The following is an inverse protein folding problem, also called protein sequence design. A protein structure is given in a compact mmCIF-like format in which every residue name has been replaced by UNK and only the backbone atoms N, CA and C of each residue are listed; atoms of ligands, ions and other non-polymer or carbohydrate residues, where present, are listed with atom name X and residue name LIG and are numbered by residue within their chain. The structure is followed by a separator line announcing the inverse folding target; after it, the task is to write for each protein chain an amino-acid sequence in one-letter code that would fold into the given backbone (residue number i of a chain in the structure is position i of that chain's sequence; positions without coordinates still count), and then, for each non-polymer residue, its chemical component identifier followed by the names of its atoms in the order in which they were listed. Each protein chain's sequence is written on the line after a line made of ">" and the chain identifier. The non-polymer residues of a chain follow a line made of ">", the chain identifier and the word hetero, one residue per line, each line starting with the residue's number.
data_IF_917807453273
#
_entry.id   IF_917807453273
#
_cell.length_a   1.000
_cell.length_b   1.000
_cell.length_c   1.000
_cell.angle_alpha   90.00
_cell.angle_beta   90.00
_cell.angle_gamma   90.00
#
_symmetry.space_group_name_H-M   'P 1'
#
loop_
_entity.id
_entity.type
_entity.pdbx_description
1 polymer ?
#
# COMPACT_ATOMS: atom_id res chain seq x y z
N UNK A 1 -16.04 7.29 14.70
CA UNK A 1 -16.88 7.19 13.10
C UNK A 1 -15.89 6.42 11.71
N UNK A 2 -16.73 5.78 10.67
CA UNK A 2 -15.98 5.17 9.86
C UNK A 2 -14.98 6.25 8.56
N UNK A 3 -14.14 6.14 8.61
CA UNK A 3 -13.26 6.83 7.43
C UNK A 3 -12.77 6.68 6.01
N UNK A 4 -13.77 6.25 5.03
CA UNK A 4 -13.46 5.93 4.07
C UNK A 4 -12.77 6.58 2.62
N UNK A 5 -11.51 5.85 2.16
CA UNK A 5 -10.77 6.86 0.93
C UNK A 5 -11.13 5.37 -0.20
N UNK A 6 -10.21 6.15 -1.04
CA UNK A 6 -9.85 5.35 -1.93
C UNK A 6 -8.05 5.61 -2.21
N UNK A 7 -7.07 4.83 -2.83
CA UNK A 7 -5.55 5.28 -3.37
C UNK A 7 -6.16 4.69 -4.50
N UNK A 8 -5.56 5.86 -5.88
CA UNK A 8 -5.44 5.84 -6.77
C UNK A 8 -3.70 5.20 -7.15
N UNK A 9 -3.33 4.29 -7.00
CA UNK A 9 -1.62 4.18 -7.78
C UNK A 9 -1.44 4.86 -9.24
N UNK A 10 -0.43 5.78 -9.51
CA UNK A 10 0.23 6.74 -10.36
C UNK A 10 1.06 6.02 -11.47
N UNK A 11 1.50 4.54 -11.17
CA UNK A 11 2.84 4.24 -11.06
C UNK A 11 2.47 2.36 -11.01
N UNK A 12 3.28 1.63 -11.66
CA UNK A 12 3.43 0.78 -10.72
C UNK A 12 3.86 0.48 -9.55
N UNK A 13 3.40 -0.46 -8.71
CA UNK A 13 3.79 -0.55 -7.51
C UNK A 13 3.93 -2.37 -6.76
N UNK A 14 4.67 -2.01 -5.88
CA UNK A 14 4.67 -3.44 -5.05
C UNK A 14 4.96 -3.40 -3.72
N UNK A 15 3.91 -3.92 -2.83
CA UNK A 15 3.71 -4.51 -1.65
C UNK A 15 3.94 -6.21 -1.62
N UNK A 16 5.10 -5.82 -0.44
CA UNK A 16 5.40 -7.43 0.43
C UNK A 16 5.25 -7.34 1.30
N UNK A 17 5.23 -8.17 2.35
CA UNK A 17 4.80 -8.16 3.89
C UNK A 17 5.64 -7.72 4.70
N UNK A 18 6.60 -7.04 3.98
CA UNK A 18 7.52 -6.45 5.09
C UNK A 18 8.55 -7.58 5.87
N UNK A 19 8.01 -8.83 5.89
CA UNK A 19 9.73 -9.83 6.85
C UNK A 19 10.58 -9.35 5.78
N UNK A 20 11.53 -8.95 6.26
CA UNK A 20 13.09 -9.06 5.86
C UNK A 20 13.74 -10.15 6.48
N UNK A 21 13.45 -11.16 6.18
CA UNK A 21 13.69 -12.61 6.75
C UNK A 21 15.01 -13.43 5.51
N UNK A 22 15.82 -12.61 4.97
CA UNK A 22 17.19 -13.56 5.28
C UNK A 22 17.69 -14.27 3.65
N UNK A 23 16.14 -14.68 3.46
CA UNK A 23 16.51 -16.17 2.03
C UNK A 23 15.91 -15.36 0.86
N UNK A 24 16.80 -16.12 -0.09
CA UNK A 24 16.47 -15.75 -1.38
C UNK A 24 15.43 -16.22 -2.22
N UNK A 25 14.02 -15.56 -1.79
CA UNK A 25 13.06 -15.64 -2.65
C UNK A 25 12.21 -14.48 -2.79
N UNK A 26 12.35 -14.25 -4.01
CA UNK A 26 11.70 -12.98 -5.11
C UNK A 26 10.44 -12.50 -4.35
N UNK A 27 10.70 -11.36 -3.65
CA UNK A 27 8.99 -10.70 -2.85
C UNK A 27 8.41 -10.94 -3.83
N UNK A 28 7.33 -11.59 -4.11
CA UNK A 28 6.06 -11.87 -4.67
C UNK A 28 5.03 -10.51 -4.33
N UNK A 29 4.34 -10.45 -4.92
CA UNK A 29 3.51 -9.27 -5.04
C UNK A 29 2.17 -9.72 -4.23
N UNK A 30 1.70 -8.94 -2.94
CA UNK A 30 0.89 -9.52 -2.36
C UNK A 30 -0.50 -9.40 -2.36
N UNK A 31 -1.36 -11.03 -2.53
CA UNK A 31 -2.59 -11.27 -2.79
C UNK A 31 -3.24 -11.19 -1.53
N UNK A 32 -4.51 -11.38 -1.94
CA UNK A 32 -5.71 -11.97 -1.11
C UNK A 32 -5.86 -13.22 -1.79
N UNK A 33 -6.76 -14.16 -1.16
CA UNK A 33 -7.13 -15.92 -1.41
C UNK A 33 -7.30 -15.80 -2.78
N UNK A 34 -7.91 -14.78 -3.60
CA UNK A 34 -8.52 -15.24 -4.74
C UNK A 34 -7.62 -14.48 -5.97
N UNK A 35 -6.22 -14.27 -5.34
CA UNK A 35 -4.97 -13.84 -6.54
C UNK A 35 -5.35 -12.13 -6.56
N UNK A 36 -5.73 -11.70 -6.06
CA UNK A 36 -6.46 -9.77 -6.37
C UNK A 36 -5.16 -9.25 -5.12
N UNK A 37 -4.22 -8.39 -6.11
CA UNK A 37 -3.47 -7.78 -4.89
C UNK A 37 -4.41 -6.40 -4.21
N UNK A 38 -3.77 -6.07 -2.84
CA UNK A 38 -4.37 -5.54 -2.24
C UNK A 38 -3.07 -4.93 -1.12
N UNK A 39 -3.58 -3.60 -0.48
CA UNK A 39 -2.30 -2.85 0.56
C UNK A 39 -2.89 -3.05 1.59
N UNK A 40 -2.03 -4.27 2.31
CA UNK A 40 -2.80 -4.04 3.87
C UNK A 40 -2.68 -3.10 5.08
N UNK A 41 -4.11 -3.12 6.10
CA UNK A 41 -4.37 -2.00 6.84
C UNK A 41 -3.18 -1.37 7.44
N UNK A 42 -2.65 -2.54 8.24
CA UNK A 42 -0.74 -2.33 8.79
C UNK A 42 -0.40 -1.60 8.16
N UNK A 43 -0.25 -1.45 6.74
CA UNK A 43 1.09 -0.71 6.02
C UNK A 43 0.24 0.69 5.67
N UNK A 44 -1.22 0.88 5.30
CA UNK A 44 -1.46 2.60 5.83
C UNK A 44 -1.47 2.84 6.93
N UNK A 45 -1.19 2.29 8.26
CA UNK A 45 -1.58 2.46 9.27
C UNK A 45 0.14 3.14 9.95
N UNK A 46 1.02 2.04 9.18
CA UNK A 46 2.63 2.67 9.60
C UNK A 46 2.56 3.97 8.71
N UNK A 47 2.14 4.32 7.31
CA UNK A 47 2.45 4.86 6.54
C UNK A 47 1.66 6.29 7.01
N UNK A 48 0.09 6.09 8.03
CA UNK A 48 -0.43 7.69 8.18
C UNK A 48 0.66 7.88 9.43
N UNK A 49 0.65 6.98 10.73
CA UNK A 49 1.29 7.40 11.45
C UNK A 49 2.65 7.91 11.14
N UNK A 50 3.64 8.32 10.49
CA UNK A 50 4.70 8.34 9.72
C UNK A 50 4.20 10.38 9.82
N UNK A 51 3.15 10.77 9.70
CA UNK A 51 2.93 11.89 9.20
C UNK A 51 1.90 12.66 10.55
N UNK A 52 2.21 12.21 11.44
CA UNK A 52 1.17 12.24 12.91
C UNK A 52 2.46 12.93 13.88
N UNK A 53 2.22 14.09 14.08
CA UNK A 53 2.86 14.59 15.34
C UNK A 53 2.42 15.45 16.91
N UNK A 54 0.90 14.73 16.40
CA UNK A 54 0.19 14.94 17.92
C UNK A 54 0.00 14.04 18.77
N UNK A 55 0.86 14.02 19.83
CA UNK A 55 1.42 12.48 20.78
C UNK A 55 -0.72 12.01 21.18
N UNK A 56 -1.37 12.96 21.18
CA UNK A 56 -2.98 12.60 21.87
C UNK A 56 -3.53 11.24 20.62
N UNK A 57 -3.31 12.14 19.35
CA UNK A 57 -4.07 11.60 18.47
C UNK A 57 -3.10 10.10 18.02
N UNK A 58 -1.91 10.44 18.04
CA UNK A 58 -1.02 9.49 18.01
C UNK A 58 -1.55 7.78 19.05
N UNK A 59 -1.30 8.30 19.90
CA UNK A 59 -1.60 6.88 21.37
C UNK A 59 -3.12 6.93 21.03
N UNK A 60 -4.27 7.38 21.08
CA UNK A 60 -5.77 6.97 21.00
C UNK A 60 -5.74 6.22 19.39
N UNK A 61 -5.69 6.98 18.55
CA UNK A 61 -5.93 6.65 17.18
C UNK A 61 -4.84 5.31 16.84
N UNK A 62 -3.22 5.09 16.64
CA UNK A 62 -2.58 4.13 16.87
C UNK A 62 -2.59 3.05 17.66
N UNK A 63 -2.30 3.91 19.22
CA UNK A 63 -1.58 2.62 19.99
C UNK A 63 -0.42 2.81 20.40
N UNK A 64 0.34 2.82 21.50
CA UNK A 64 1.35 2.27 22.41
C UNK A 64 1.85 1.21 22.14
N UNK A 65 2.98 0.42 22.55
CA UNK A 65 3.79 -0.88 22.56
C UNK A 65 2.52 -1.66 23.71
N UNK A 66 1.96 -1.01 24.44
CA UNK A 66 1.01 -1.90 25.87
C UNK A 66 0.01 -1.87 25.64
N UNK A 67 -0.53 -0.69 24.32
CA UNK A 67 -1.78 -0.83 24.40
C UNK A 67 -2.54 -0.74 22.31
N UNK A 68 -3.31 -0.99 22.47
CA UNK A 68 -4.10 -1.16 20.80
C UNK A 68 -4.62 0.64 20.72
N UNK A 69 -4.52 1.01 19.53
CA UNK A 69 -5.03 2.05 19.10
C UNK A 69 -6.32 1.91 18.92
N UNK A 70 -7.56 2.82 18.74
CA UNK A 70 -8.95 2.80 19.14
C UNK A 70 -9.42 2.11 17.31
N UNK A 71 -8.39 3.08 16.37
CA UNK A 71 -8.45 3.51 14.99
C UNK A 71 -7.86 1.57 14.52
N UNK A 72 -9.23 1.03 13.27
CA UNK A 72 -8.58 -0.40 13.10
C UNK A 72 -8.78 0.28 11.72
N UNK A 73 -7.78 -0.13 10.87
CA UNK A 73 -7.08 0.00 9.48
C UNK A 73 -7.57 -0.94 8.46
N UNK A 74 -8.23 -1.12 7.83
CA UNK A 74 -8.75 -2.67 7.28
C UNK A 74 -7.97 -2.68 6.05
N UNK A 75 -7.73 -3.50 5.12
CA UNK A 75 -7.16 -4.01 3.84
C UNK A 75 -7.36 -2.87 2.92
N UNK A 76 -7.11 -2.12 2.33
CA UNK A 76 -7.53 -1.45 0.76
C UNK A 76 -7.35 -2.55 0.06
N UNK A 77 -8.40 -2.47 -0.57
CA UNK A 77 -9.12 -3.41 -1.93
C UNK A 77 -9.87 -3.10 -2.97
N UNK A 78 -9.66 -3.75 -4.14
CA UNK A 78 -10.54 -3.83 -4.96
C UNK A 78 -11.94 -3.48 -4.99
N UNK A 79 -12.77 -2.46 -5.97
CA UNK A 79 -13.83 -2.10 -6.14
C UNK A 79 -14.48 -3.81 -5.73
N UNK A 80 -15.76 -4.03 -5.61
CA UNK A 80 -16.74 -5.30 -5.46
C UNK A 80 -16.48 -5.65 -6.60
N UNK A 81 -17.25 -5.04 -7.80
CA UNK A 81 -17.87 -5.26 -9.11
C UNK A 81 -16.51 -5.34 -9.91
N UNK A 82 -15.48 -5.18 -9.48
CA UNK A 82 -14.49 -5.27 -10.67
C UNK A 82 -14.02 -6.38 -10.31
N UNK A 83 -13.93 -6.37 -8.87
CA UNK A 83 -12.92 -8.00 -7.92
C UNK A 83 -13.84 -8.90 -8.26
N UNK A 84 -15.15 -9.35 -8.47
CA UNK A 84 -16.21 -10.12 -9.09
C UNK A 84 -15.78 -10.36 -10.59
N UNK A 85 -16.00 -9.33 -11.25
CA UNK A 85 -15.44 -9.43 -12.88
C UNK A 85 -14.06 -10.13 -12.93
N UNK A 86 -13.34 -9.80 -12.49
CA UNK A 86 -11.85 -10.16 -12.41
C UNK A 86 -11.84 -11.75 -12.19
N UNK A 87 -12.46 -12.29 -10.88
CA UNK A 87 -12.67 -13.13 -10.27
C UNK A 87 -13.19 -14.10 -11.55
N UNK A 88 -14.43 -13.62 -11.98
CA UNK A 88 -15.49 -14.55 -12.75
C UNK A 88 -14.69 -14.42 -13.86
N UNK A 89 -14.05 -13.60 -14.72
CA UNK A 89 -13.47 -14.30 -16.37
C UNK A 89 -11.96 -14.50 -15.69
N UNK A 90 -11.52 -14.35 -15.00
CA UNK A 90 -9.97 -15.25 -14.40
C UNK A 90 -8.44 -14.44 -14.73
N UNK A 91 -9.06 -12.74 -14.92
CA UNK A 91 -8.33 -11.92 -14.94
C UNK A 91 -7.10 -11.53 -14.50
N UNK A 92 -6.84 -12.69 -13.10
CA UNK A 92 -6.02 -12.20 -11.94
C UNK A 92 -4.28 -11.42 -12.83
N UNK A 93 -4.09 -12.72 -13.56
CA UNK A 93 -2.88 -12.72 -14.27
C UNK A 93 -2.02 -11.34 -14.99
N UNK A 94 -3.14 -10.49 -15.49
CA UNK A 94 -3.59 -9.17 -15.96
C UNK A 94 -2.98 -8.13 -14.66
N UNK A 95 -3.64 -8.57 -13.55
CA UNK A 95 -3.34 -7.46 -12.68
C UNK A 95 -1.82 -7.26 -12.43
N UNK A 96 -0.76 -8.13 -13.05
CA UNK A 96 0.89 -7.99 -12.83
C UNK A 96 1.62 -7.74 -14.07
N UNK A 97 2.88 -7.50 -13.54
CA UNK A 97 3.90 -7.70 -14.59
C UNK A 97 5.08 -7.39 -14.04
N UNK A 98 6.02 -8.15 -14.95
CA UNK A 98 7.30 -7.80 -14.98
C UNK A 98 8.11 -6.57 -14.93
N UNK A 99 8.93 -5.84 -13.86
CA UNK A 99 10.32 -4.59 -14.45
C UNK A 99 11.52 -5.41 -14.10
N UNK A 100 12.04 -4.72 -14.87
CA UNK A 100 13.95 -4.83 -15.01
C UNK A 100 14.13 -3.97 -14.60
N UNK A 101 15.38 -4.28 -13.87
CA UNK A 101 16.31 -3.74 -13.18
C UNK A 101 17.42 -4.43 -13.26
N UNK A 102 18.55 -3.10 -13.77
CA UNK A 102 20.31 -3.52 -14.38
C UNK A 102 20.61 -2.18 -13.53
N UNK A 103 21.55 -3.10 -12.77
CA UNK A 103 22.72 -2.42 -11.98
C UNK A 103 23.59 -1.87 -13.35
N UNK A 104 24.27 -0.47 -12.96
CA UNK A 104 25.30 -0.19 -13.80
C UNK A 104 26.68 0.54 -13.37
N UNK A 105 27.47 -0.74 -14.09
CA UNK A 105 29.11 0.09 -13.33
C UNK A 105 29.82 1.54 -13.50
N UNK A 106 30.50 1.92 -12.45
CA UNK A 106 31.34 2.90 -12.82
C UNK A 106 32.11 3.56 -14.07
N UNK A 107 31.82 2.22 -15.38
CA UNK A 107 32.07 2.53 -16.54
C UNK A 107 31.09 2.45 -17.70
N UNK A 108 29.79 2.18 -16.96
CA UNK A 108 28.97 2.53 -18.05
C UNK A 108 28.82 1.43 -18.32
N UNK A 109 28.80 0.03 -17.93
CA UNK A 109 28.56 -0.96 -18.34
C UNK A 109 27.42 -1.69 -17.41
N UNK A 110 26.39 -2.81 -17.66
CA UNK A 110 25.62 -3.29 -17.15
C UNK A 110 26.73 -4.87 -16.59
N UNK A 111 26.12 -4.52 -14.99
CA UNK A 111 27.32 -5.44 -14.29
C UNK A 111 26.75 -7.00 -14.15
N UNK A 112 27.21 -7.82 -15.11
CA UNK A 112 26.82 -9.42 -15.03
C UNK A 112 26.55 -9.90 -14.54
N UNK A 113 25.20 -10.35 -14.26
CA UNK A 113 24.35 -10.85 -13.15
C UNK A 113 23.66 -10.44 -12.61
N UNK A 114 23.73 -8.94 -12.98
CA UNK A 114 22.64 -7.92 -11.92
C UNK A 114 21.45 -7.57 -12.18
N UNK A 115 20.63 -8.64 -13.40
CA UNK A 115 19.33 -8.13 -14.12
C UNK A 115 18.45 -9.23 -12.75
N UNK A 116 17.58 -8.05 -12.33
CA UNK A 116 16.12 -8.37 -11.32
C UNK A 116 15.29 -8.07 -11.82
N UNK A 117 14.64 -8.91 -12.45
CA UNK A 117 13.01 -8.52 -12.28
C UNK A 117 12.38 -8.28 -11.15
N UNK A 118 11.74 -7.22 -10.75
CA UNK A 118 10.57 -7.03 -10.06
C UNK A 118 8.99 -7.70 -10.52
N UNK A 119 8.27 -8.86 -9.76
CA UNK A 119 6.94 -8.61 -10.30
C UNK A 119 6.04 -7.32 -9.57
N UNK A 120 5.44 -6.27 -10.07
CA UNK A 120 4.66 -5.50 -9.75
C UNK A 120 3.36 -5.34 -10.44
N UNK A 121 2.39 -4.87 -10.02
CA UNK A 121 0.95 -4.33 -9.61
C UNK A 121 0.68 -3.13 -10.87
N UNK A 122 0.25 -3.08 -11.85
CA UNK A 122 -0.75 -2.01 -12.75
C UNK A 122 -1.32 -1.16 -11.75
N UNK A 123 -1.13 -0.01 -12.44
CA UNK A 123 -1.66 1.09 -11.61
C UNK A 123 -3.31 0.78 -11.19
N UNK A 124 -3.92 0.79 -10.30
CA UNK A 124 -5.05 0.24 -9.20
C UNK A 124 -5.49 1.16 -8.87
N UNK A 125 -6.86 1.30 -8.59
CA UNK A 125 -7.57 2.08 -7.55
C UNK A 125 -8.44 1.37 -6.62
N UNK A 126 -7.61 1.46 -5.48
CA UNK A 126 -7.81 0.44 -4.03
C UNK A 126 -8.80 1.37 -2.65
N UNK A 127 -10.19 0.59 -2.28
CA UNK A 127 -11.06 1.17 -1.49
C UNK A 127 -10.11 0.89 0.03
N UNK A 128 -9.96 1.84 0.59
CA UNK A 128 -9.92 1.19 2.19
C UNK A 128 -10.91 1.95 3.29
N UNK A 129 -10.83 1.43 4.59
CA UNK A 129 -11.85 2.03 5.21
C UNK A 129 -11.31 2.26 7.01
N UNK A 130 -10.89 3.42 7.55
CA UNK A 130 -10.42 3.39 9.13
C UNK A 130 -11.62 3.36 9.80
N UNK A 131 -11.81 1.93 10.83
CA UNK A 131 -13.19 2.08 11.79
C UNK A 131 -12.41 3.04 12.83
N UNK A 132 -13.42 3.65 13.89
CA UNK A 132 -13.88 3.80 15.34
C UNK A 132 -12.69 4.98 15.12
N UNK A 133 -12.87 6.21 14.10
CA UNK A 133 -11.92 7.40 14.86
C UNK A 133 -12.41 7.53 15.08
N UNK A 134 -12.22 8.80 16.14
CA UNK A 134 -12.65 9.53 16.93
C UNK A 134 -13.22 10.98 16.17
N UNK A 135 -14.12 11.90 16.89
CA UNK A 135 -14.40 12.91 15.57
C UNK A 135 -13.24 14.04 15.76
N UNK A 136 -12.96 13.97 16.61
CA UNK A 136 -12.00 15.33 17.37
C UNK A 136 -10.56 15.01 16.45
N UNK A 137 -10.01 13.82 15.84
CA UNK A 137 -8.86 13.45 15.02
C UNK A 137 -9.59 13.01 13.61
N UNK A 138 -10.31 13.20 12.85
CA UNK A 138 -11.21 12.82 11.74
C UNK A 138 -10.26 13.92 10.34
N UNK A 139 -9.52 14.76 10.99
CA UNK A 139 -9.32 15.98 9.99
C UNK A 139 -7.91 15.72 10.31
N UNK A 140 -7.10 15.53 11.20
CA UNK A 140 -5.73 14.60 11.51
C UNK A 140 -5.43 13.41 10.60
N UNK A 141 -6.38 12.78 10.52
CA UNK A 141 -6.25 11.63 10.18
C UNK A 141 -6.59 11.53 8.73
N UNK A 142 -7.47 12.46 7.92
CA UNK A 142 -7.32 12.96 6.45
C UNK A 142 -6.45 13.38 6.02
N UNK A 143 -5.67 13.97 6.80
CA UNK A 143 -4.46 14.76 6.45
C UNK A 143 -3.40 14.12 6.48
N UNK A 144 -3.08 12.83 7.67
CA UNK A 144 -1.92 12.45 7.30
C UNK A 144 -2.24 11.10 6.38
N UNK A 145 -3.10 10.77 5.59
CA UNK A 145 -3.74 9.64 4.58
C UNK A 145 -3.15 10.74 3.54
N UNK A 146 -3.80 11.74 3.22
CA UNK A 146 -3.64 12.61 2.15
C UNK A 146 -2.03 13.19 1.93
N UNK A 147 -1.56 12.92 3.14
CA UNK A 147 0.07 12.92 2.78
C UNK A 147 1.09 11.55 2.71
N UNK A 148 0.44 10.66 2.14
CA UNK A 148 1.10 9.63 2.20
C UNK A 148 1.09 9.94 0.42
N UNK A 149 2.25 9.57 -0.36
CA UNK A 149 2.64 10.11 -1.41
C UNK A 149 3.32 8.96 -2.18
N UNK A 150 3.80 7.90 -1.36
CA UNK A 150 4.04 6.24 -1.98
C UNK A 150 3.66 5.29 -0.75
N UNK A 151 3.11 4.39 -1.44
CA UNK A 151 3.31 2.67 -0.51
C UNK A 151 3.66 1.92 -1.23
N UNK A 152 4.81 0.91 -0.63
CA UNK A 152 4.94 -0.24 -1.24
C UNK A 152 7.15 -0.08 -1.18
N UNK A 153 7.62 -1.34 -1.53
CA UNK A 153 8.51 -1.26 -1.82
C UNK A 153 9.62 -0.33 -3.07
N UNK A 154 10.59 -0.49 -3.15
CA UNK A 154 11.34 0.24 -4.35
C UNK A 154 11.14 1.80 -4.54
N UNK A 155 10.52 2.13 -3.61
CA UNK A 155 10.37 3.80 -3.29
C UNK A 155 10.94 4.77 -4.05
N UNK A 156 12.74 4.56 -4.42
CA UNK A 156 13.81 5.34 -4.89
C UNK A 156 14.11 4.67 -5.97
N UNK A 157 13.22 4.05 -6.55
CA UNK A 157 13.11 3.34 -7.77
C UNK A 157 11.56 3.59 -8.74
N UNK A 158 11.26 4.53 -8.56
CA UNK A 158 9.86 4.66 -8.77
C UNK A 158 8.93 4.32 -8.76
N UNK A 159 8.58 3.30 -8.14
CA UNK A 159 7.33 2.72 -7.97
C UNK A 159 6.42 2.81 -6.41
N UNK A 160 5.35 2.75 -6.72
CA UNK A 160 4.02 2.85 -5.76
C UNK A 160 3.98 4.36 -5.30
N UNK A 161 4.01 5.51 -6.54
CA UNK A 161 3.49 6.65 -6.46
C UNK A 161 2.07 6.60 -6.69
N UNK A 162 1.38 6.80 -5.88
CA UNK A 162 -0.24 7.25 -5.27
C UNK A 162 -0.76 7.69 -4.35
N UNK A 163 -2.17 8.54 -4.70
CA UNK A 163 -3.05 9.86 -4.08
C UNK A 163 -3.88 8.76 -3.36
N UNK A 164 -4.18 9.45 -2.39
CA UNK A 164 -5.23 8.74 -1.31
C UNK A 164 -6.95 10.28 -1.78
N UNK A 165 -7.13 9.66 -1.69
CA UNK A 165 -8.61 10.88 -2.04
C UNK A 165 -9.70 9.99 -0.81
N UNK A 166 -10.30 11.35 0.27
CA UNK A 166 -11.02 11.16 1.27
C UNK A 166 -12.30 10.90 0.83
N UNK A 167 -13.23 9.52 0.62
CA UNK A 167 -14.08 9.98 0.66
C UNK A 167 -15.32 10.67 0.94
N UNK A 168 -15.71 12.35 1.33
CA UNK A 168 -16.60 12.55 1.43
C UNK A 168 -17.85 12.11 1.86
N UNK A 169 -18.39 11.39 2.30
CA UNK A 169 -19.88 11.25 2.89
C UNK A 169 -20.48 10.69 0.93
N UNK A 170 -21.60 9.57 1.28
CA UNK A 170 -22.48 9.13 0.82
C UNK A 170 -23.55 8.73 2.00
#
# INVERSE_FOLDING_TARGET
>A
MNLKYKIRFLDFWHCSNGMSGGSKYDAGVLLDRVGIPFVPGKTIKGLAREFVFDKEFEEVCFGKEECEGVCHFCDAVLGKDEAYTIQKENLQEFLKTFVSCTAIEENGRAKEGSLREIEVVIPLVLYGEINNVPQDFVLLMQNALKSIKRIGLNRTRGLGRCEIIINEGI
#
